data_IF_525070112740
#
_entry.id   IF_525070112740
#
_cell.length_a   1.000
_cell.length_b   1.000
_cell.length_c   1.000
_cell.angle_alpha   90.00
_cell.angle_beta   90.00
_cell.angle_gamma   90.00
#
_symmetry.space_group_name_H-M   'P 1'
#
loop_
_entity.id
_entity.type
_entity.pdbx_description
1 polymer ?
#
# COMPACT_ATOMS: atom_id res chain seq x y z
N UNK A 1 8.49 -22.78 14.86
CA UNK A 1 6.86 -23.43 14.68
C UNK A 1 6.03 -23.48 13.57
N UNK A 2 5.34 -24.09 13.35
CA UNK A 2 4.85 -24.66 12.04
C UNK A 2 3.64 -23.54 11.21
N UNK A 3 3.59 -22.99 10.27
CA UNK A 3 2.99 -22.28 9.76
C UNK A 3 1.69 -22.48 9.42
N UNK A 4 1.23 -23.88 9.46
CA UNK A 4 0.13 -25.04 9.00
C UNK A 4 -1.16 -24.98 9.54
N UNK A 5 -0.62 -23.86 11.16
CA UNK A 5 -2.04 -24.45 12.26
C UNK A 5 -2.50 -22.37 12.02
N UNK A 6 -1.77 -21.51 10.83
CA UNK A 6 -2.91 -20.04 10.74
C UNK A 6 -3.87 -20.37 9.71
N UNK A 7 -4.57 -21.21 8.97
CA UNK A 7 -4.99 -21.07 7.53
C UNK A 7 -6.08 -20.55 7.92
N UNK A 8 -7.13 -21.20 9.35
CA UNK A 8 -8.23 -21.04 9.54
C UNK A 8 -8.68 -19.93 10.49
N UNK A 9 -7.26 -19.26 11.12
CA UNK A 9 -7.50 -18.16 12.10
C UNK A 9 -8.50 -16.52 11.34
N UNK A 10 -9.42 -16.46 12.13
CA UNK A 10 -10.21 -15.21 11.60
C UNK A 10 -10.15 -14.27 13.12
N UNK A 11 -9.79 -12.94 12.45
CA UNK A 11 -9.69 -11.95 12.86
C UNK A 11 -10.97 -11.15 13.38
N UNK A 12 -11.19 -11.24 15.23
CA UNK A 12 -12.56 -10.65 15.50
C UNK A 12 -12.01 -9.34 16.32
N UNK A 13 -12.38 -8.44 15.95
CA UNK A 13 -12.97 -7.53 17.23
C UNK A 13 -13.47 -7.45 18.58
N UNK A 14 -12.59 -6.74 19.37
CA UNK A 14 -13.16 -7.28 20.70
C UNK A 14 -14.46 -7.28 21.04
N UNK A 15 -15.07 -5.95 20.27
CA UNK A 15 -16.89 -5.60 20.53
C UNK A 15 -17.73 -7.28 20.48
N UNK A 16 -17.34 -7.82 19.72
CA UNK A 16 -18.00 -9.21 19.32
C UNK A 16 -17.70 -10.32 20.18
N UNK A 17 -16.84 -10.02 21.13
CA UNK A 17 -16.48 -11.38 22.51
C UNK A 17 -17.35 -11.00 23.21
N UNK A 18 -17.92 -9.90 23.88
CA UNK A 18 -18.95 -9.68 24.70
C UNK A 18 -19.85 -10.73 25.16
N UNK A 19 -20.21 -10.80 24.01
CA UNK A 19 -21.50 -12.61 23.73
C UNK A 19 -21.33 -13.49 24.50
N UNK A 20 -19.74 -13.93 24.05
CA UNK A 20 -19.47 -15.43 24.49
C UNK A 20 -18.66 -15.12 25.74
N UNK A 21 -18.52 -14.35 26.22
CA UNK A 21 -17.47 -14.58 27.51
C UNK A 21 -19.01 -14.89 28.89
N UNK A 22 -19.90 -14.48 28.40
CA UNK A 22 -21.29 -14.85 29.59
C UNK A 22 -21.24 -16.49 29.56
N UNK A 23 -20.99 -17.31 29.48
CA UNK A 23 -20.82 -18.57 29.87
C UNK A 23 -19.79 -18.87 30.81
N UNK A 24 -20.04 -19.15 32.15
CA UNK A 24 -19.49 -19.05 33.55
C UNK A 24 -18.34 -19.94 33.63
N UNK A 25 -17.00 -20.14 33.60
CA UNK A 25 -15.63 -20.71 33.66
C UNK A 25 -15.57 -20.52 35.26
N UNK A 26 -15.72 -22.01 35.65
CA UNK A 26 -15.74 -21.97 37.38
C UNK A 26 -14.26 -21.83 37.96
N UNK A 27 -13.52 -20.80 38.57
CA UNK A 27 -12.74 -21.05 39.24
C UNK A 27 -10.99 -20.06 38.97
N UNK A 28 -11.86 -19.23 37.87
CA UNK A 28 -10.36 -18.44 37.23
C UNK A 28 -10.64 -17.57 37.65
N UNK A 29 -10.48 -16.11 37.94
CA UNK A 29 -10.12 -14.68 38.20
C UNK A 29 -9.72 -14.35 36.77
N UNK A 30 -10.63 -13.86 35.98
CA UNK A 30 -10.76 -13.09 34.37
C UNK A 30 -10.14 -11.65 35.23
N UNK A 31 -8.70 -11.43 35.00
CA UNK A 31 -8.22 -9.75 35.10
C UNK A 31 -8.17 -9.32 33.45
N UNK A 32 -9.07 -8.05 33.60
CA UNK A 32 -9.29 -7.68 32.29
C UNK A 32 -7.88 -6.90 31.77
N UNK A 33 -7.33 -7.66 30.78
CA UNK A 33 -6.27 -6.98 29.50
C UNK A 33 -6.65 -5.82 29.05
N UNK A 34 -5.26 -4.56 29.55
CA UNK A 34 -5.33 -3.56 29.02
C UNK A 34 -5.04 -3.67 27.34
N UNK A 35 -5.20 -3.65 26.38
CA UNK A 35 -5.08 -2.80 24.73
C UNK A 35 -4.01 -3.80 24.67
N UNK A 36 -4.22 -5.39 24.05
CA UNK A 36 -4.06 -6.17 22.68
C UNK A 36 -4.95 -7.19 22.20
N UNK A 37 -4.85 -6.74 20.72
CA UNK A 37 -5.82 -8.00 19.43
C UNK A 37 -5.83 -9.58 20.06
N UNK A 38 -6.57 -10.06 20.94
CA UNK A 38 -6.80 -11.32 20.53
C UNK A 38 -6.89 -12.04 18.72
N UNK A 39 -6.65 -13.05 18.98
CA UNK A 39 -6.58 -14.35 17.86
C UNK A 39 -7.42 -15.01 18.54
N UNK A 40 -8.23 -15.84 17.37
CA UNK A 40 -9.08 -16.96 17.83
C UNK A 40 -8.39 -18.10 16.67
N UNK A 41 -8.20 -19.26 17.42
CA UNK A 41 -8.30 -20.37 16.35
C UNK A 41 -9.55 -21.11 16.56
N UNK A 42 -10.02 -20.83 15.14
CA UNK A 42 -11.91 -22.14 15.33
C UNK A 42 -11.22 -23.35 14.81
N UNK A 43 -11.76 -24.26 15.44
CA UNK A 43 -11.64 -25.77 14.38
C UNK A 43 -12.98 -27.00 15.00
N UNK A 44 -13.51 -27.08 14.10
CA UNK A 44 -14.65 -27.40 14.53
C UNK A 44 -16.14 -26.16 15.25
N UNK A 45 -17.25 -26.92 15.52
CA UNK A 45 -17.79 -25.84 15.75
C UNK A 45 -17.43 -25.13 16.60
N UNK A 46 -17.09 -25.45 18.05
CA UNK A 46 -16.04 -24.42 18.92
C UNK A 46 -14.67 -23.77 18.89
N UNK A 47 -14.34 -23.08 19.05
CA UNK A 47 -12.97 -22.24 19.05
C UNK A 47 -12.24 -22.82 20.35
N UNK A 48 -11.21 -23.54 20.52
CA UNK A 48 -10.53 -24.17 21.70
C UNK A 48 -9.45 -23.57 21.96
N UNK A 49 -8.31 -22.51 21.54
CA UNK A 49 -7.40 -21.74 22.68
C UNK A 49 -7.38 -20.17 21.79
N UNK A 50 -7.38 -19.28 22.70
CA UNK A 50 -6.85 -17.94 23.29
C UNK A 50 -5.49 -17.65 23.37
N UNK A 51 -4.35 -17.22 21.43
CA UNK A 51 -2.56 -16.72 21.99
C UNK A 51 -3.06 -15.20 22.25
N UNK A 52 -2.37 -15.03 22.98
CA UNK A 52 -1.22 -13.08 22.97
C UNK A 52 -0.33 -13.17 22.41
N UNK A 53 0.13 -12.41 21.55
CA UNK A 53 1.48 -12.70 20.85
C UNK A 53 2.17 -11.28 21.66
N UNK A 54 3.17 -11.76 22.24
CA UNK A 54 4.09 -10.42 23.04
C UNK A 54 4.21 -8.95 21.94
N UNK A 55 3.70 -8.18 22.11
CA UNK A 55 4.34 -6.89 22.30
C UNK A 55 5.64 -6.42 21.41
N UNK A 56 5.58 -7.03 20.06
CA UNK A 56 6.09 -6.80 19.42
C UNK A 56 5.32 -6.04 18.13
N UNK A 57 5.84 -4.50 17.79
CA UNK A 57 4.49 -3.96 16.86
C UNK A 57 5.26 -4.28 15.57
N UNK A 58 4.43 -5.15 14.87
CA UNK A 58 4.89 -5.21 13.54
C UNK A 58 5.25 -4.38 12.86
N UNK A 59 6.23 -4.16 13.13
CA UNK A 59 7.48 -2.95 11.99
C UNK A 59 6.94 -4.00 10.42
N UNK A 60 6.60 -3.32 9.68
CA UNK A 60 6.18 -4.28 8.48
C UNK A 60 7.58 -3.88 7.68
N UNK A 61 8.18 -5.03 7.67
CA UNK A 61 9.58 -5.32 7.02
C UNK A 61 8.96 -5.34 5.58
N UNK A 62 9.17 -4.50 5.18
CA UNK A 62 9.00 -3.81 3.72
C UNK A 62 11.28 -3.56 3.50
N UNK A 63 11.65 -4.63 3.07
CA UNK A 63 13.24 -4.67 3.04
C UNK A 63 13.50 -4.00 1.27
N UNK A 64 14.03 -2.94 1.79
CA UNK A 64 15.08 -1.99 0.62
C UNK A 64 14.24 -1.50 -0.52
N UNK A 65 14.53 -0.12 -0.52
CA UNK A 65 14.50 1.16 -1.35
C UNK A 65 12.82 1.31 -1.71
N UNK A 66 11.95 1.26 -1.09
CA UNK A 66 10.79 2.55 -0.50
C UNK A 66 11.77 4.03 -0.57
N UNK A 67 11.10 4.86 -1.96
CA UNK A 67 11.78 5.77 -1.49
C UNK A 67 10.87 7.09 -0.57
N UNK A 68 11.80 7.52 0.12
CA UNK A 68 11.75 8.38 1.39
C UNK A 68 10.45 8.93 1.06
N UNK A 69 9.09 8.17 1.83
CA UNK A 69 8.07 9.63 2.37
C UNK A 69 7.01 8.42 2.49
N UNK A 70 5.61 9.66 3.31
CA UNK A 70 4.49 8.95 3.62
C UNK A 70 3.67 8.77 2.11
N UNK A 71 2.68 8.39 2.60
CA UNK A 71 1.47 8.50 1.07
C UNK A 71 1.01 9.55 1.17
N UNK A 72 0.93 10.88 2.01
CA UNK A 72 0.63 12.02 2.33
C UNK A 72 1.92 12.66 1.40
N UNK A 73 2.91 12.53 2.22
CA UNK A 73 3.79 13.26 1.37
C UNK A 73 4.11 13.08 -0.61
N UNK A 74 3.86 12.04 -0.68
CA UNK A 74 4.01 11.38 -2.55
C UNK A 74 2.64 12.39 -3.15
N UNK A 75 1.60 12.30 -2.17
CA UNK A 75 0.17 12.73 -2.99
C UNK A 75 0.17 14.32 -2.81
N UNK A 76 1.15 14.97 -1.69
CA UNK A 76 1.33 16.16 -2.04
C UNK A 76 2.47 16.80 -3.17
N UNK A 77 3.80 15.40 -3.09
CA UNK A 77 4.51 15.73 -4.11
C UNK A 77 3.71 15.87 -5.45
N UNK A 78 2.97 14.87 -5.66
CA UNK A 78 1.91 15.31 -6.81
C UNK A 78 1.34 16.24 -7.26
N UNK A 79 0.56 17.02 -6.24
CA UNK A 79 -0.09 18.31 -6.72
C UNK A 79 0.57 18.87 -6.90
N UNK A 80 2.36 19.00 -5.93
CA UNK A 80 3.10 20.39 -6.71
C UNK A 80 3.69 20.22 -7.53
N UNK A 81 3.48 18.79 -8.40
CA UNK A 81 4.38 18.64 -9.40
C UNK A 81 3.35 19.18 -10.71
N UNK A 82 2.00 19.42 -10.17
CA UNK A 82 1.08 19.62 -11.38
C UNK A 82 0.33 20.97 -11.48
N UNK A 83 1.35 21.73 -10.26
CA UNK A 83 0.85 23.14 -9.90
C UNK A 83 -0.28 23.32 -9.56
N UNK A 84 -1.31 22.26 -8.77
CA UNK A 84 -2.74 22.37 -8.42
C UNK A 84 -2.79 23.03 -6.80
N UNK A 85 -3.47 23.45 -6.74
CA UNK A 85 -4.00 24.05 -5.03
C UNK A 85 -4.52 22.75 -4.24
N UNK A 86 -4.48 22.72 -3.02
CA UNK A 86 -5.09 21.78 -2.25
C UNK A 86 -6.97 21.90 -2.52
N UNK A 87 -7.53 23.22 -3.00
CA UNK A 87 -8.65 22.99 -3.31
C UNK A 87 -9.15 22.03 -4.54
N UNK A 88 -8.26 22.63 -5.32
CA UNK A 88 -8.65 22.07 -7.16
C UNK A 88 -8.39 20.47 -6.35
N UNK A 89 -7.44 19.96 -6.49
CA UNK A 89 -7.51 18.54 -5.58
C UNK A 89 -8.18 17.75 -5.09
N UNK A 90 -8.45 18.32 -4.08
CA UNK A 90 -10.08 17.99 -3.17
C UNK A 90 -11.19 17.80 -3.48
N UNK A 91 -11.04 18.97 -4.48
CA UNK A 91 -12.63 18.96 -5.55
C UNK A 91 -12.62 18.05 -6.25
N UNK A 92 -11.27 17.47 -6.95
CA UNK A 92 -11.47 16.46 -7.74
C UNK A 92 -12.28 15.25 -7.10
N UNK A 93 -11.45 14.96 -6.08
CA UNK A 93 -11.00 14.05 -5.39
C UNK A 93 -12.82 13.95 -4.45
N UNK A 94 -13.61 14.82 -4.82
CA UNK A 94 -15.01 15.28 -3.87
C UNK A 94 -15.01 14.80 -2.76
N UNK A 95 -13.87 15.55 -2.15
CA UNK A 95 -13.58 15.68 -0.24
C UNK A 95 -13.13 17.10 -0.23
N UNK A 96 -13.44 17.74 0.94
CA UNK A 96 -12.92 19.27 1.41
C UNK A 96 -11.50 19.20 1.66
N UNK A 97 -11.05 20.88 1.54
CA UNK A 97 -9.77 20.92 1.74
C UNK A 97 -8.84 20.57 3.31
N UNK A 98 -9.70 20.71 4.13
CA UNK A 98 -8.79 20.15 5.23
C UNK A 98 -8.99 18.74 5.31
N UNK A 99 -9.34 17.71 4.59
CA UNK A 99 -9.42 16.33 4.29
C UNK A 99 -8.54 16.52 3.46
N UNK A 100 -8.41 17.27 2.36
CA UNK A 100 -6.85 17.01 1.80
C UNK A 100 -5.61 17.37 2.71
N UNK A 101 -5.82 18.45 3.22
CA UNK A 101 -4.70 18.48 4.20
C UNK A 101 -3.95 17.76 5.32
N UNK A 102 -5.20 16.58 5.62
CA UNK A 102 -5.45 16.08 6.32
C UNK A 102 -4.51 14.11 5.41
N UNK A 103 -4.81 14.20 4.17
CA UNK A 103 -4.18 13.27 3.99
C UNK A 103 -2.47 13.64 3.54
N UNK A 104 -2.31 14.85 2.74
CA UNK A 104 -0.99 15.21 2.93
C UNK A 104 -0.09 15.17 3.95
N UNK A 105 -0.74 15.37 5.53
CA UNK A 105 0.04 14.58 6.65
C UNK A 105 -0.18 13.48 7.13
N UNK A 106 -0.53 12.76 6.61
CA UNK A 106 -0.64 11.16 7.23
C UNK A 106 -1.93 11.04 7.95
N UNK A 107 -2.35 12.27 8.59
CA UNK A 107 -3.63 11.63 9.67
C UNK A 107 -4.38 10.62 9.24
N UNK A 108 -4.50 11.14 7.81
CA UNK A 108 -5.74 9.91 7.37
C UNK A 108 -5.38 9.42 6.23
N UNK A 109 -5.98 8.28 5.69
CA UNK A 109 -5.43 7.69 4.26
C UNK A 109 -6.26 8.29 3.07
N UNK A 110 -6.44 8.39 2.02
CA UNK A 110 -7.16 8.63 0.96
C UNK A 110 -7.61 7.21 0.72
N UNK A 111 -8.97 7.23 0.22
CA UNK A 111 -9.51 5.97 -0.06
C UNK A 111 -9.25 6.01 -1.54
N UNK A 112 -9.85 4.92 -2.33
CA UNK A 112 -9.83 4.37 -3.65
C UNK A 112 -10.69 5.31 -4.82
N UNK A 113 -11.69 5.64 -3.77
CA UNK A 113 -12.57 6.43 -4.77
C UNK A 113 -12.09 8.07 -4.86
N UNK A 114 -11.58 8.38 -3.90
CA UNK A 114 -10.75 9.65 -4.34
C UNK A 114 -9.72 9.41 -5.23
N UNK A 115 -9.06 8.73 -4.84
CA UNK A 115 -7.54 8.10 -5.49
C UNK A 115 -8.48 8.21 -7.27
N UNK A 116 -9.16 7.28 -7.36
CA UNK A 116 -9.83 7.46 -8.84
C UNK A 116 -10.14 8.53 -9.16
N UNK A 117 -11.11 9.75 -8.49
CA UNK A 117 -10.96 10.75 -8.72
C UNK A 117 -10.23 12.17 -9.18
N UNK A 118 -8.87 11.90 -8.66
CA UNK A 118 -7.92 12.67 -9.14
C UNK A 118 -6.97 12.21 -10.07
N UNK A 119 -6.97 10.78 -10.77
CA UNK A 119 -5.95 10.54 -11.56
C UNK A 119 -6.07 11.02 -12.99
N UNK A 120 -7.67 11.36 -13.19
CA UNK A 120 -7.69 12.31 -14.80
C UNK A 120 -7.30 13.52 -14.53
N UNK A 121 -6.80 14.00 -13.14
CA UNK A 121 -6.20 15.09 -13.46
C UNK A 121 -4.45 14.97 -13.46
N UNK A 122 -4.11 13.64 -14.14
CA UNK A 122 -2.77 13.63 -14.29
C UNK A 122 -2.19 13.20 -13.24
N UNK A 123 -2.51 12.69 -12.23
CA UNK A 123 -2.01 12.30 -10.25
C UNK A 123 -1.77 10.95 -10.69
N UNK A 124 -0.23 10.69 -10.57
CA UNK A 124 -0.04 9.18 -10.78
C UNK A 124 -0.01 8.67 -9.30
N UNK A 125 -1.20 7.89 -9.46
CA UNK A 125 -1.90 6.61 -8.31
C UNK A 125 -1.03 5.97 -8.24
N UNK A 126 0.01 5.25 -8.87
CA UNK A 126 0.74 4.04 -8.61
C UNK A 126 2.10 4.65 -8.46
N UNK A 127 2.41 5.81 -8.50
CA UNK A 127 3.71 6.54 -7.52
C UNK A 127 3.34 7.15 -6.10
N UNK A 128 1.97 7.54 -5.85
CA UNK A 128 1.01 7.69 -4.31
C UNK A 128 1.46 6.72 -3.60
N UNK A 129 1.14 5.29 -4.31
CA UNK A 129 0.68 4.25 -3.43
C UNK A 129 2.02 3.43 -3.35
N UNK A 130 2.96 2.98 -4.40
CA UNK A 130 4.04 2.36 -4.22
C UNK A 130 5.62 2.80 -3.72
N UNK A 131 5.02 4.72 -4.39
CA UNK A 131 6.76 5.24 -4.47
C UNK A 131 7.53 5.47 -6.04
N UNK A 132 7.16 4.54 -6.19
CA UNK A 132 7.92 4.05 -8.26
C UNK A 132 6.82 5.13 -8.88
N UNK A 133 7.44 5.80 -9.36
CA UNK A 133 6.93 6.84 -10.68
C UNK A 133 6.91 5.84 -12.15
N UNK A 134 5.78 5.98 -12.45
CA UNK A 134 5.35 4.95 -13.56
C UNK A 134 6.38 5.27 -14.58
N UNK A 135 7.23 4.70 -15.53
CA UNK A 135 7.73 5.30 -16.73
C UNK A 135 6.64 4.96 -17.83
N UNK A 136 5.22 4.48 -17.70
CA UNK A 136 4.35 4.03 -18.89
C UNK A 136 3.63 5.33 -18.68
N UNK A 137 3.41 6.66 -17.52
CA UNK A 137 2.29 7.38 -18.24
C UNK A 137 3.09 8.72 -18.48
N UNK A 138 3.08 8.64 -19.83
CA UNK A 138 3.58 9.24 -20.40
C UNK A 138 4.03 8.88 -22.11
N UNK A 139 4.34 7.51 -22.09
CA UNK A 139 4.98 6.96 -23.33
C UNK A 139 4.41 7.30 -24.63
N UNK A 140 4.68 8.20 -25.57
CA UNK A 140 3.87 8.38 -26.74
C UNK A 140 3.99 6.82 -27.85
N UNK A 141 2.89 6.84 -28.62
CA UNK A 141 2.63 5.59 -29.26
C UNK A 141 3.21 4.85 -29.72
N UNK A 142 4.82 5.85 -29.91
CA UNK A 142 5.83 5.03 -31.16
C UNK A 142 6.70 4.46 -29.75
N UNK A 143 6.94 4.93 -28.53
CA UNK A 143 7.76 3.97 -27.26
C UNK A 143 7.23 3.30 -26.57
N UNK A 144 5.39 3.26 -26.96
CA UNK A 144 5.19 1.93 -26.29
C UNK A 144 5.27 0.68 -26.95
N UNK A 145 5.25 0.63 -28.06
CA UNK A 145 5.28 -0.12 -29.06
C UNK A 145 7.19 -0.58 -29.57
N UNK A 146 7.78 0.23 -28.65
CA UNK A 146 9.27 0.01 -28.73
C UNK A 146 9.59 -0.95 -27.61
N UNK A 147 8.84 -0.85 -26.48
CA UNK A 147 9.00 -1.23 -25.47
C UNK A 147 8.22 -2.60 -25.64
N UNK A 148 7.24 -3.26 -26.25
CA UNK A 148 6.67 -4.24 -26.43
C UNK A 148 7.49 -5.02 -27.32
N UNK A 149 7.84 -4.17 -28.69
CA UNK A 149 8.52 -5.29 -29.73
C UNK A 149 10.19 -5.34 -29.04
N UNK A 150 10.52 -4.87 -28.08
CA UNK A 150 11.76 -4.79 -27.30
C UNK A 150 11.28 -6.53 -25.92
N UNK A 151 10.65 -6.49 -25.53
CA UNK A 151 10.39 -7.74 -24.58
C UNK A 151 9.98 -9.27 -25.47
N UNK A 152 9.59 -8.88 -26.38
CA UNK A 152 9.27 -9.81 -27.16
C UNK A 152 10.77 -10.32 -27.95
N UNK A 153 12.18 -9.93 -28.31
CA UNK A 153 12.60 -10.20 -28.60
C UNK A 153 13.95 -11.05 -27.55
N UNK A 154 14.71 -12.22 -28.34
CA UNK A 154 15.38 -12.57 -27.02
C UNK A 154 16.58 -11.97 -26.39
N UNK A 155 16.99 -12.44 -25.06
CA UNK A 155 17.71 -11.86 -24.51
C UNK A 155 19.04 -11.12 -25.24
N UNK A 156 19.91 -12.22 -26.01
CA UNK A 156 20.79 -12.17 -26.50
C UNK A 156 20.89 -10.97 -27.65
N UNK A 157 19.69 -10.38 -27.87
CA UNK A 157 19.42 -9.08 -28.73
C UNK A 157 19.02 -8.37 -28.13
N UNK A 158 18.45 -8.26 -26.67
CA UNK A 158 18.30 -7.68 -26.06
C UNK A 158 19.36 -6.47 -25.81
N UNK A 159 20.52 -7.53 -25.06
CA UNK A 159 21.82 -7.04 -24.74
C UNK A 159 22.16 -6.26 -25.68
N UNK A 160 22.21 -6.32 -26.91
CA UNK A 160 22.74 -5.88 -28.17
C UNK A 160 22.43 -4.89 -28.20
N UNK A 161 21.06 -4.55 -27.95
CA UNK A 161 20.15 -2.88 -28.29
C UNK A 161 20.50 -1.95 -27.17
N UNK A 162 20.31 -3.11 -25.89
CA UNK A 162 20.86 -1.93 -24.85
C UNK A 162 22.56 -1.53 -24.63
N UNK A 163 23.37 -2.05 -25.29
CA UNK A 163 24.87 -1.74 -25.54
C UNK A 163 24.18 -0.37 -27.16
N UNK A 164 24.00 -0.32 -27.90
CA UNK A 164 24.08 0.09 -28.90
C UNK A 164 23.45 1.70 -28.11
N UNK A 165 22.38 1.25 -27.76
CA UNK A 165 21.80 2.51 -26.95
C UNK A 165 22.49 3.02 -26.36
N UNK A 166 22.88 2.53 -25.38
CA UNK A 166 24.06 3.09 -24.57
C UNK A 166 24.93 4.15 -24.85
N UNK A 167 25.63 3.28 -26.36
CA UNK A 167 27.22 4.32 -26.81
C UNK A 167 26.70 4.94 -27.53
N UNK A 168 25.11 5.07 -28.27
CA UNK A 168 24.62 6.32 -29.12
C UNK A 168 24.10 7.75 -27.97
N UNK A 169 23.36 6.96 -26.78
CA UNK A 169 23.22 7.79 -25.45
C UNK A 169 24.40 9.04 -25.19
N UNK A 170 25.67 8.12 -24.93
CA UNK A 170 27.17 8.38 -24.60
C UNK A 170 27.85 9.39 -25.08
N UNK A 171 27.36 9.36 -26.47
CA UNK A 171 27.91 10.54 -27.37
C UNK A 171 26.95 11.36 -27.87
N UNK A 172 26.25 11.44 -27.45
CA UNK A 172 25.06 12.77 -27.76
C UNK A 172 25.45 13.57 -26.60
N UNK A 173 25.83 12.97 -25.42
CA UNK A 173 26.21 13.94 -24.11
C UNK A 173 27.65 14.67 -24.35
N UNK A 174 28.12 14.21 -25.44
CA UNK A 174 29.77 14.81 -25.74
C UNK A 174 29.50 16.39 -26.55
#
# INVERSE_FOLDING_TARGET
>A
MNPTKFRDAHPFSIKRCAGLLRRNWRGHSVLPPVATSCFVFVGGDYAREIGLVKGECLKICASESAPEGSVGDRLREERVRLSLSQEDLAQAGGVNRNTQGSYERGVRNPDSAYLLGIAPLGVDVGFVLFGRRSVDTGLSSDEAQLIERYRCIPEQDQQALRRFLKAMFDDAGR
#
